data_IF_958778683152
#
_entry.id   IF_958778683152
#
_cell.length_a   1.000
_cell.length_b   1.000
_cell.length_c   1.000
_cell.angle_alpha   90.00
_cell.angle_beta   90.00
_cell.angle_gamma   90.00
#
_symmetry.space_group_name_H-M   'P 1'
#
loop_
_entity.id
_entity.type
_entity.pdbx_description
1 polymer ?
#
# COMPACT_ATOMS: atom_id res chain seq x y z
N UNK A 1 -8.71 -6.49 9.89
CA UNK A 1 -8.68 -7.06 8.64
C UNK A 1 -9.65 -7.67 8.39
N UNK A 2 -10.21 -7.90 7.49
CA UNK A 2 -11.26 -8.79 6.84
C UNK A 2 -10.84 -9.49 5.85
N UNK A 3 -10.42 -11.04 6.22
CA UNK A 3 -10.47 -11.62 4.75
C UNK A 3 -11.47 -11.59 3.90
N UNK A 4 -10.58 -11.20 2.74
CA UNK A 4 -11.42 -11.34 1.32
C UNK A 4 -11.27 -12.59 0.35
N UNK A 5 -12.78 -13.17 0.21
CA UNK A 5 -12.86 -14.84 0.18
C UNK A 5 -13.17 -14.46 -1.50
N UNK A 6 -12.10 -15.52 -1.73
CA UNK A 6 -11.66 -15.17 -3.59
C UNK A 6 -12.97 -15.56 -4.09
N UNK A 7 -13.80 -15.97 -3.87
CA UNK A 7 -15.33 -16.63 -4.66
C UNK A 7 -15.79 -15.18 -5.69
N UNK A 8 -15.11 -15.12 -7.01
CA UNK A 8 -15.16 -14.03 -7.50
C UNK A 8 -16.43 -14.34 -8.35
N UNK A 9 -17.30 -15.34 -8.12
CA UNK A 9 -18.79 -15.48 -9.00
C UNK A 9 -19.93 -15.46 -7.33
N UNK A 10 -19.06 -15.51 -5.91
CA UNK A 10 -20.04 -15.58 -5.04
C UNK A 10 -20.48 -14.24 -4.46
N UNK A 11 -21.92 -13.75 -4.59
CA UNK A 11 -22.56 -12.68 -4.21
C UNK A 11 -21.98 -12.11 -2.93
N UNK A 12 -21.79 -11.09 -2.41
CA UNK A 12 -21.35 -10.04 -1.22
C UNK A 12 -22.88 -10.48 0.07
N UNK A 13 -22.07 -10.95 0.77
CA UNK A 13 -22.52 -11.46 2.25
C UNK A 13 -23.40 -10.08 2.77
N UNK A 14 -23.26 -8.86 2.38
CA UNK A 14 -23.81 -7.68 3.09
C UNK A 14 -24.36 -6.94 1.62
N UNK A 15 -24.56 -6.96 0.51
CA UNK A 15 -25.11 -5.90 -0.76
C UNK A 15 -25.96 -7.35 -1.80
N UNK A 16 -25.41 -8.43 -1.59
CA UNK A 16 -25.75 -9.98 -2.19
C UNK A 16 -24.98 -9.29 -3.65
N UNK A 17 -24.63 -8.21 -3.79
CA UNK A 17 -23.95 -8.54 -5.52
C UNK A 17 -22.81 -8.95 -5.19
N UNK A 18 -21.88 -9.23 -6.84
CA UNK A 18 -20.65 -10.21 -7.05
C UNK A 18 -20.16 -8.31 -7.35
N UNK A 19 -18.71 -8.92 -6.41
CA UNK A 19 -17.77 -7.96 -6.76
C UNK A 19 -16.30 -8.53 -6.84
N UNK A 20 -16.45 -8.92 -8.17
CA UNK A 20 -15.08 -9.59 -8.86
C UNK A 20 -14.12 -8.83 -8.44
N UNK A 21 -13.24 -7.91 -8.60
CA UNK A 21 -13.00 -6.79 -8.38
C UNK A 21 -11.87 -6.69 -6.98
N UNK A 22 -13.19 -6.46 -5.95
CA UNK A 22 -12.89 -6.09 -5.00
C UNK A 22 -12.23 -7.68 -4.13
N UNK A 23 -12.69 -8.68 -4.53
CA UNK A 23 -12.32 -9.62 -3.73
C UNK A 23 -11.01 -10.07 -3.25
N UNK A 24 -10.34 -9.73 -3.88
CA UNK A 24 -8.80 -10.03 -4.28
C UNK A 24 -7.62 -9.13 -3.63
N UNK A 25 -8.14 -7.83 -3.04
CA UNK A 25 -7.13 -7.15 -2.50
C UNK A 25 -7.46 -6.87 -0.92
N UNK A 26 -6.02 -7.30 -0.22
CA UNK A 26 -6.44 -7.37 1.35
C UNK A 26 -5.13 -6.06 1.90
N UNK A 27 -5.62 -5.12 2.82
CA UNK A 27 -4.38 -4.21 3.08
C UNK A 27 -4.93 -3.91 4.49
N UNK A 28 -4.02 -2.57 4.87
CA UNK A 28 -3.95 -1.89 5.77
C UNK A 28 -4.65 -0.39 6.01
N UNK A 29 -4.89 0.02 6.52
CA UNK A 29 -5.79 1.71 6.01
C UNK A 29 -4.46 2.44 7.02
N UNK A 30 -3.48 1.95 7.11
CA UNK A 30 -2.52 2.77 7.96
C UNK A 30 -0.68 2.00 7.64
N UNK A 31 0.46 2.51 8.21
CA UNK A 31 1.29 2.01 8.19
C UNK A 31 1.32 1.63 9.73
N UNK A 32 2.23 0.39 9.88
CA UNK A 32 1.67 -0.37 11.40
C UNK A 32 2.51 0.72 12.02
N UNK A 33 3.24 1.52 12.13
CA UNK A 33 4.40 2.72 12.33
C UNK A 33 3.01 3.77 13.22
N UNK A 34 1.97 4.12 12.22
CA UNK A 34 1.45 4.94 12.37
C UNK A 34 0.18 4.71 13.78
N UNK A 35 -0.27 3.03 13.32
CA UNK A 35 -1.06 2.55 13.78
C UNK A 35 -0.52 2.69 15.26
N UNK A 36 1.07 2.00 15.71
CA UNK A 36 1.73 2.25 17.02
C UNK A 36 1.71 3.47 17.99
N UNK A 37 1.79 4.89 17.39
CA UNK A 37 1.40 5.83 18.21
C UNK A 37 0.82 6.07 18.98
N UNK A 38 0.65 7.06 19.73
CA UNK A 38 -0.37 7.69 20.69
C UNK A 38 -1.16 8.60 19.54
N UNK A 39 -2.80 8.54 20.42
CA UNK A 39 -3.64 9.35 19.28
C UNK A 39 -3.33 10.93 19.20
N UNK A 40 -2.32 11.67 20.66
CA UNK A 40 -2.36 13.22 20.30
C UNK A 40 -1.06 12.66 19.17
N UNK A 41 0.00 11.96 19.12
CA UNK A 41 0.68 11.85 18.07
C UNK A 41 0.22 11.74 17.02
N UNK A 42 -0.72 11.09 16.42
CA UNK A 42 -1.51 10.59 15.44
C UNK A 42 -2.48 12.08 14.89
N UNK A 43 -2.46 12.79 15.56
CA UNK A 43 -3.17 14.52 15.53
C UNK A 43 -2.30 15.51 14.76
N UNK A 44 -1.06 14.96 14.67
CA UNK A 44 0.12 16.19 14.43
C UNK A 44 0.99 15.34 12.95
N UNK A 45 0.05 14.12 12.43
CA UNK A 45 0.20 13.23 11.49
C UNK A 45 -0.25 13.22 10.31
N UNK A 46 -0.46 13.19 8.84
CA UNK A 46 -1.36 13.29 7.98
C UNK A 46 -1.21 12.09 7.36
N UNK A 47 -2.25 11.67 7.07
CA UNK A 47 -3.18 10.09 6.53
C UNK A 47 -4.08 10.51 5.91
N UNK A 48 -3.87 9.92 4.27
CA UNK A 48 -4.78 9.83 3.44
C UNK A 48 -4.54 8.41 2.86
N UNK A 49 -5.61 8.18 2.43
CA UNK A 49 -5.57 6.29 1.20
C UNK A 49 -3.87 6.27 0.45
N UNK A 50 -3.83 7.63 0.18
CA UNK A 50 -2.23 6.94 -0.65
C UNK A 50 -1.05 7.27 0.37
N UNK A 51 -0.88 8.21 1.63
CA UNK A 51 0.40 8.67 1.76
C UNK A 51 0.16 8.79 3.30
N UNK A 52 1.34 8.68 3.72
CA UNK A 52 0.90 9.18 5.61
C UNK A 52 2.14 10.02 6.03
N UNK A 53 2.37 10.80 6.80
CA UNK A 53 3.67 11.37 6.80
C UNK A 53 3.48 11.76 8.61
N UNK A 54 4.52 11.11 9.38
CA UNK A 54 4.13 10.86 10.59
C UNK A 54 5.70 11.62 11.22
N UNK A 55 5.32 12.43 12.52
CA UNK A 55 6.24 13.69 12.96
C UNK A 55 7.03 12.48 13.76
N UNK A 56 8.09 12.26 13.95
CA UNK A 56 9.41 11.48 14.75
C UNK A 56 10.67 12.29 15.03
N UNK A 57 11.06 11.90 16.31
CA UNK A 57 11.97 12.54 16.83
C UNK A 57 12.89 13.42 16.00
N UNK A 58 12.68 14.57 16.33
CA UNK A 58 13.78 15.64 15.60
C UNK A 58 13.22 15.55 13.76
N UNK A 59 12.68 14.71 12.84
CA UNK A 59 12.31 14.49 11.93
C UNK A 59 11.02 14.24 11.55
N UNK A 60 10.69 13.58 10.39
CA UNK A 60 9.50 13.46 9.57
C UNK A 60 9.93 11.65 9.19
N UNK A 61 8.97 10.97 9.20
CA UNK A 61 8.50 9.69 8.35
C UNK A 61 7.55 9.84 7.51
N UNK A 62 8.40 9.30 5.93
CA UNK A 62 7.25 8.96 5.18
C UNK A 62 6.88 7.63 4.61
N UNK A 63 5.48 7.70 4.45
CA UNK A 63 4.89 6.29 3.85
C UNK A 63 3.96 6.45 2.53
N UNK A 64 4.49 5.78 2.12
CA UNK A 64 3.17 5.77 1.03
C UNK A 64 2.67 4.25 0.61
N UNK A 65 1.20 4.14 0.02
CA UNK A 65 0.63 2.68 -0.04
C UNK A 65 1.08 2.36 -1.18
N UNK A 66 1.51 0.87 -1.70
CA UNK A 66 1.63 0.28 -2.67
C UNK A 66 1.20 -0.89 -2.40
N UNK A 67 1.37 -1.74 -4.22
CA UNK A 67 0.48 -3.10 -4.16
C UNK A 67 1.68 -4.27 -4.56
N UNK A 68 1.51 -5.08 -3.91
CA UNK A 68 2.70 -6.42 -4.22
C UNK A 68 1.19 -7.00 -4.76
N UNK A 69 1.64 -8.19 -6.13
CA UNK A 69 0.96 -8.46 -7.01
C UNK A 69 1.08 -9.64 -7.04
N UNK A 70 0.66 -11.00 -6.72
CA UNK A 70 0.97 -11.98 -6.50
C UNK A 70 -0.07 -13.10 -7.77
N UNK A 71 0.79 -14.13 -8.32
CA UNK A 71 -0.31 -14.65 -9.34
C UNK A 71 -1.20 -15.84 -8.45
N UNK A 72 -2.10 -16.17 -8.73
CA UNK A 72 -2.98 -17.11 -7.75
C UNK A 72 -3.30 -18.38 -8.77
N UNK A 73 -3.02 -19.57 -8.59
CA UNK A 73 -2.91 -20.93 -9.36
C UNK A 73 -4.38 -21.24 -9.40
N UNK A 74 -4.88 -21.20 -10.33
CA UNK A 74 -6.10 -21.94 -10.64
C UNK A 74 -6.32 -22.06 -12.19
N UNK A 75 -7.55 -22.91 -12.52
CA UNK A 75 -7.93 -22.59 -14.42
C UNK A 75 -7.69 -21.50 -14.85
N UNK A 76 -8.28 -20.31 -14.19
CA UNK A 76 -8.22 -18.74 -14.57
C UNK A 76 -6.65 -18.59 -14.47
N UNK A 77 -6.91 -17.31 -15.09
CA UNK A 77 -5.41 -15.99 -14.53
C UNK A 77 -6.44 -15.66 -13.34
N UNK A 78 -5.51 -15.45 -11.92
CA UNK A 78 -6.29 -14.44 -11.19
C UNK A 78 -4.94 -13.66 -10.35
N UNK A 79 -4.97 -12.64 -10.14
CA UNK A 79 -4.13 -12.20 -8.98
C UNK A 79 -4.96 -11.47 -8.03
N UNK A 80 -3.73 -11.80 -6.66
CA UNK A 80 -4.47 -11.41 -5.42
C UNK A 80 -3.26 -10.09 -4.93
N UNK A 81 -3.73 -9.18 -4.43
CA UNK A 81 -3.36 -7.97 -4.40
C UNK A 81 -3.20 -7.71 -3.20
N UNK A 82 -1.76 -7.50 -2.09
CA UNK A 82 -1.66 -7.33 -1.40
C UNK A 82 -1.60 -5.37 -1.34
N UNK A 83 -2.25 -5.02 -0.51
CA UNK A 83 -2.00 -3.18 -0.56
C UNK A 83 -1.50 -2.60 0.92
N UNK A 84 -0.10 -2.43 0.75
CA UNK A 84 0.44 -2.01 1.95
C UNK A 84 1.56 -0.27 1.81
N UNK A 85 2.42 -0.47 2.89
CA UNK A 85 2.32 0.72 3.17
C UNK A 85 4.02 0.45 2.79
N UNK A 86 5.13 1.47 2.54
CA UNK A 86 6.45 1.24 2.27
C UNK A 86 7.06 2.99 2.64
N UNK A 87 7.89 2.58 3.77
CA UNK A 87 8.19 4.24 4.02
C UNK A 87 9.83 4.25 3.09
N UNK A 88 9.75 5.80 2.65
CA UNK A 88 10.29 6.20 1.79
C UNK A 88 11.58 7.33 2.27
N UNK A 89 12.50 7.50 1.91
CA UNK A 89 13.20 9.10 2.33
C UNK A 89 12.69 10.48 1.89
N UNK A 90 12.92 10.86 2.26
CA UNK A 90 12.59 12.42 2.39
C UNK A 90 13.09 12.90 0.83
N UNK A 91 14.05 12.89 0.02
CA UNK A 91 14.20 13.05 -1.69
C UNK A 91 13.06 12.11 -2.46
N UNK A 92 13.10 10.73 -1.70
CA UNK A 92 11.95 9.76 -2.89
C UNK A 92 10.63 10.79 -2.55
N UNK A 93 10.24 11.03 -1.49
CA UNK A 93 8.69 11.58 -1.24
C UNK A 93 8.70 12.98 -1.65
N UNK A 94 9.48 13.63 -2.16
CA UNK A 94 9.51 14.73 -2.68
C UNK A 94 9.78 14.63 -4.46
N UNK A 95 10.25 13.68 -5.00
CA UNK A 95 9.97 12.96 -6.51
C UNK A 95 8.78 12.83 -6.82
N UNK A 96 8.08 11.74 -5.60
CA UNK A 96 6.79 11.54 -5.63
C UNK A 96 5.32 12.68 -5.51
N UNK A 97 5.98 13.67 -4.55
CA UNK A 97 4.75 14.60 -4.87
C UNK A 97 4.91 15.18 -6.04
N UNK A 98 6.07 15.68 -6.62
CA UNK A 98 6.35 16.62 -7.80
C UNK A 98 6.17 15.74 -9.08
N UNK A 99 5.41 14.74 -9.05
CA UNK A 99 5.15 14.03 -10.11
C UNK A 99 3.36 13.26 -9.65
N UNK A 100 3.11 13.27 -8.77
CA UNK A 100 1.76 12.87 -8.39
C UNK A 100 0.72 12.88 -9.49
N UNK A 101 0.20 14.01 -10.04
CA UNK A 101 -0.27 14.35 -11.11
C UNK A 101 0.33 14.55 -12.42
N UNK A 102 1.34 13.92 -13.04
CA UNK A 102 1.80 13.92 -14.12
C UNK A 102 1.53 12.89 -14.81
N UNK A 103 1.09 13.21 -16.06
CA UNK A 103 0.16 12.29 -16.98
C UNK A 103 1.52 11.01 -17.33
N UNK A 104 2.54 11.08 -17.37
CA UNK A 104 3.74 10.35 -17.73
C UNK A 104 4.69 9.92 -16.33
N UNK A 105 3.85 10.08 -14.94
CA UNK A 105 4.57 9.63 -13.61
C UNK A 105 5.07 7.66 -14.47
N UNK A 106 4.46 7.24 -14.78
CA UNK A 106 4.74 5.83 -14.98
C UNK A 106 6.53 5.57 -15.59
N UNK A 107 6.69 6.89 -16.43
CA UNK A 107 8.15 6.39 -16.93
C UNK A 107 9.12 6.89 -15.80
N UNK A 108 8.67 7.45 -14.61
CA UNK A 108 9.75 8.10 -13.62
C UNK A 108 10.88 6.84 -13.11
N UNK A 109 12.43 6.82 -12.70
CA UNK A 109 12.92 5.97 -12.38
C UNK A 109 12.50 5.29 -11.35
N UNK A 110 12.71 3.90 -11.17
CA UNK A 110 12.21 3.13 -9.92
C UNK A 110 13.18 3.35 -8.41
N UNK A 111 11.73 3.49 -7.71
CA UNK A 111 12.04 4.33 -6.02
C UNK A 111 12.65 2.87 -5.38
N UNK A 112 13.61 3.02 -4.13
CA UNK A 112 13.73 2.03 -2.99
C UNK A 112 12.74 2.58 -2.15
N UNK A 113 12.40 1.49 -1.31
CA UNK A 113 11.76 1.85 0.31
C UNK A 113 12.01 0.61 1.07
N UNK A 114 10.78 0.68 2.15
CA UNK A 114 10.91 -0.43 3.60
C UNK A 114 9.78 -1.08 3.45
N UNK A 115 9.95 -2.33 3.39
CA UNK A 115 7.99 -2.51 3.60
C UNK A 115 7.56 -2.03 4.97
N UNK A 116 6.58 -1.23 5.46
CA UNK A 116 6.04 -0.90 6.58
C UNK A 116 4.93 -1.51 7.20
N UNK A 117 4.53 -2.67 6.74
CA UNK A 117 3.17 -3.56 6.63
C UNK A 117 3.70 -5.05 7.31
N UNK A 118 3.70 -5.47 8.65
CA UNK A 118 3.54 -6.67 9.05
C UNK A 118 2.70 -7.43 8.23
N UNK A 119 2.87 -8.49 7.30
CA UNK A 119 2.23 -9.25 6.38
C UNK A 119 2.30 -10.54 6.81
N UNK A 120 0.81 -11.67 7.25
CA UNK A 120 0.59 -13.02 7.48
C UNK A 120 1.72 -13.82 7.50
N UNK A 121 3.15 -14.10 6.93
CA UNK A 121 4.30 -14.92 7.01
C UNK A 121 5.14 -15.05 7.43
N UNK A 122 5.69 -16.25 7.50
CA UNK A 122 6.62 -17.03 8.88
C UNK A 122 7.40 -16.07 8.90
N UNK A 123 8.06 -15.39 8.10
CA UNK A 123 9.21 -14.73 8.37
C UNK A 123 9.14 -13.23 8.20
N UNK A 124 9.47 -11.99 8.98
CA UNK A 124 9.01 -11.09 9.03
C UNK A 124 9.29 -10.36 7.64
N UNK A 125 8.15 -9.71 7.70
CA UNK A 125 7.93 -8.54 6.40
C UNK A 125 8.75 -7.32 6.36
N UNK A 126 8.51 -6.66 7.57
CA UNK A 126 8.42 -5.25 7.87
C UNK A 126 10.18 -5.38 7.78
N UNK A 127 10.34 -3.78 7.16
CA UNK A 127 12.32 -3.77 7.35
C UNK A 127 12.36 -4.15 5.62
N UNK A 128 11.79 -5.08 4.85
CA UNK A 128 12.31 -5.64 3.84
C UNK A 128 12.23 -4.52 3.02
N UNK A 129 13.51 -4.62 2.23
CA UNK A 129 13.72 -3.85 0.90
C UNK A 129 12.89 -3.84 -0.24
N UNK A 130 12.09 -3.07 -0.51
CA UNK A 130 11.32 -2.66 -1.53
C UNK A 130 11.67 -1.93 -2.91
N UNK A 131 11.43 -2.60 -4.17
CA UNK A 131 11.75 -1.35 -5.88
C UNK A 131 10.20 -0.82 -6.14
N UNK A 132 9.76 0.65 -5.94
CA UNK A 132 8.93 0.64 -6.26
C UNK A 132 8.64 1.52 -7.62
N UNK A 133 7.70 1.06 -8.27
CA UNK A 133 7.49 1.31 -9.53
C UNK A 133 5.95 2.13 -9.77
N UNK A 134 6.67 3.19 -10.20
CA UNK A 134 5.50 4.37 -10.27
C UNK A 134 4.60 3.94 -11.51
N UNK A 135 3.25 3.66 -11.36
CA UNK A 135 1.76 3.92 -12.48
C UNK A 135 1.16 4.92 -12.46
N UNK A 136 0.29 4.72 -13.71
CA UNK A 136 -0.12 6.42 -14.29
C UNK A 136 -0.79 6.66 -12.70
N UNK A 137 -1.22 8.30 -12.98
CA UNK A 137 -1.54 8.91 -12.17
C UNK A 137 -3.36 8.03 -11.83
N UNK A 138 -3.65 8.28 -10.50
CA UNK A 138 -4.53 7.72 -9.98
C UNK A 138 -4.30 6.22 -9.46
N UNK A 139 -3.30 4.94 -9.73
CA UNK A 139 -3.03 3.98 -9.64
C UNK A 139 -1.65 3.96 -8.44
N UNK A 140 -1.86 3.41 -7.88
CA UNK A 140 -0.88 2.71 -6.90
C UNK A 140 0.50 2.02 -7.26
N UNK A 141 1.51 2.72 -6.64
CA UNK A 141 2.52 2.13 -7.48
C UNK A 141 2.63 0.02 -6.80
N UNK A 142 3.68 -0.08 -8.01
CA UNK A 142 3.71 -1.48 -8.01
C UNK A 142 5.33 -1.79 -6.92
N UNK A 143 5.13 -2.87 -6.34
CA UNK A 143 6.23 -3.22 -5.49
C UNK A 143 7.01 -4.24 -5.88
#
# INVERSE_FOLDING_TARGET
MVPVISGSSAPCDVCQQVHRDLTRVLGSSAPDDWLAVSEGERLEAELTPDVCILPYRGGTRHFIRGHIQLPVVGPEPEVFVWAVWVEVDEESMAAIARTWSDPNRAATAPLTGRLATGLPYEQPTRGLQVIIHTRDPGMAPLL
#
